data_IF_796565221846
#
_entry.id   IF_796565221846
#
_cell.length_a   1.000
_cell.length_b   1.000
_cell.length_c   1.000
_cell.angle_alpha   90.00
_cell.angle_beta   90.00
_cell.angle_gamma   90.00
#
_symmetry.space_group_name_H-M   'P 1'
#
loop_
_entity.id
_entity.type
_entity.pdbx_description
1 polymer ?
#
# COMPACT_ATOMS: atom_id res chain seq x y z
N UNK A 1 30.40 -9.81 1.48
CA UNK A 1 30.80 -10.41 -0.34
C UNK A 1 29.97 -11.37 -0.23
N UNK A 2 29.04 -11.05 -1.44
CA UNK A 2 27.64 -11.35 -1.38
C UNK A 2 27.12 -12.75 -1.96
N UNK A 3 26.41 -13.25 -1.90
CA UNK A 3 25.17 -14.01 -1.90
C UNK A 3 25.06 -14.42 -3.93
N UNK A 4 25.16 -13.59 -3.99
CA UNK A 4 24.89 -12.94 -5.48
C UNK A 4 25.81 -12.72 -6.60
N UNK A 5 26.96 -12.93 -5.85
CA UNK A 5 27.96 -13.13 -7.05
C UNK A 5 28.28 -14.18 -7.85
N UNK A 6 27.61 -15.23 -7.36
CA UNK A 6 27.55 -16.30 -8.58
C UNK A 6 25.94 -16.26 -9.32
N UNK A 7 25.32 -14.94 -9.44
CA UNK A 7 24.02 -15.09 -10.19
C UNK A 7 24.05 -14.07 -11.65
N UNK A 8 23.10 -15.27 -12.65
CA UNK A 8 23.19 -14.62 -13.80
C UNK A 8 22.67 -13.51 -14.00
N UNK A 9 22.77 -12.38 -15.00
CA UNK A 9 22.15 -11.23 -14.90
C UNK A 9 20.85 -11.21 -14.88
N UNK A 10 20.14 -12.28 -15.53
CA UNK A 10 18.92 -12.76 -15.10
C UNK A 10 18.29 -13.07 -13.90
N UNK A 11 19.11 -13.92 -13.52
CA UNK A 11 18.95 -14.19 -11.96
C UNK A 11 18.82 -12.69 -11.33
N UNK A 12 19.06 -11.68 -11.58
CA UNK A 12 19.49 -10.49 -10.55
C UNK A 12 18.47 -9.75 -11.17
N UNK A 13 17.66 -9.74 -11.77
CA UNK A 13 16.38 -9.08 -12.33
C UNK A 13 15.25 -8.98 -10.97
N UNK A 14 15.05 -8.42 -10.73
CA UNK A 14 13.63 -8.19 -9.71
C UNK A 14 12.33 -9.14 -10.23
N UNK A 15 12.32 -9.18 -11.89
CA UNK A 15 11.50 -10.14 -11.97
C UNK A 15 11.53 -11.47 -12.22
N UNK A 16 12.65 -12.42 -11.95
CA UNK A 16 13.11 -13.34 -12.55
C UNK A 16 12.36 -14.05 -11.10
N UNK A 17 12.51 -13.66 -9.76
CA UNK A 17 11.65 -14.19 -8.89
C UNK A 17 9.94 -13.75 -8.82
N UNK A 18 9.29 -13.17 -9.89
CA UNK A 18 7.83 -12.84 -10.26
C UNK A 18 7.35 -13.92 -11.06
N UNK A 19 8.19 -14.34 -12.20
CA UNK A 19 7.67 -15.18 -13.27
C UNK A 19 7.66 -16.80 -12.70
N UNK A 20 8.51 -17.61 -11.60
CA UNK A 20 8.83 -18.40 -11.35
C UNK A 20 7.53 -18.94 -9.67
N UNK A 21 7.52 -17.80 -8.75
CA UNK A 21 6.56 -17.66 -7.52
C UNK A 21 5.23 -17.80 -8.13
N UNK A 22 4.52 -19.43 -8.42
CA UNK A 22 2.87 -19.19 -8.17
C UNK A 22 2.59 -18.92 -6.86
N UNK A 23 2.04 -17.86 -6.83
CA UNK A 23 1.90 -16.95 -5.41
C UNK A 23 0.30 -18.19 -4.63
N UNK A 24 -0.07 -18.71 -5.42
CA UNK A 24 -1.48 -19.37 -5.34
C UNK A 24 -1.50 -20.53 -4.17
N UNK A 25 -0.41 -21.24 -4.07
CA UNK A 25 0.26 -22.07 -2.99
C UNK A 25 0.04 -21.67 -1.54
N UNK A 26 1.00 -20.63 -1.20
CA UNK A 26 1.12 -19.74 0.23
C UNK A 26 -0.10 -19.94 1.24
N UNK A 27 -0.35 -20.84 2.30
CA UNK A 27 -1.08 -20.54 2.86
C UNK A 27 -0.99 -19.17 3.97
N UNK A 28 -0.05 -18.92 3.86
CA UNK A 28 0.34 -17.26 4.66
C UNK A 28 -0.50 -16.31 4.00
N UNK A 29 -0.91 -16.28 2.34
CA UNK A 29 -1.19 -14.94 2.18
C UNK A 29 -2.30 -14.99 1.14
N UNK A 30 -3.06 -16.39 1.60
CA UNK A 30 -4.83 -16.30 1.08
C UNK A 30 -5.63 -15.85 2.06
N UNK A 31 -7.13 -15.03 1.79
CA UNK A 31 -7.27 -14.03 2.42
C UNK A 31 -8.39 -14.99 3.42
N UNK A 32 -8.47 -15.13 4.85
CA UNK A 32 -9.25 -15.55 5.96
C UNK A 32 -8.97 -16.68 6.10
N UNK A 33 -8.44 -17.46 6.72
CA UNK A 33 -8.46 -18.39 7.21
C UNK A 33 -9.80 -19.50 7.25
N UNK A 34 -10.76 -18.81 7.16
CA UNK A 34 -12.01 -19.66 6.89
C UNK A 34 -13.43 -18.14 6.25
N UNK A 35 -13.60 -18.75 5.26
CA UNK A 35 -15.07 -18.16 4.44
C UNK A 35 -16.22 -18.30 5.35
N UNK A 36 -17.12 -16.89 5.90
CA UNK A 36 -18.03 -16.86 6.51
C UNK A 36 -18.89 -16.01 5.43
N UNK A 37 -19.76 -17.03 5.10
CA UNK A 37 -20.83 -16.89 4.10
C UNK A 37 -21.72 -16.51 5.02
N UNK A 38 -22.03 -16.02 5.90
CA UNK A 38 -23.60 -15.79 7.21
C UNK A 38 -23.02 -14.44 7.58
N UNK A 39 -22.15 -13.69 7.32
CA UNK A 39 -21.45 -12.78 8.30
C UNK A 39 -20.90 -11.30 7.21
N UNK A 40 -21.41 -10.25 7.37
CA UNK A 40 -21.50 -9.05 6.43
C UNK A 40 -19.72 -8.90 6.32
N UNK A 41 -19.54 -8.89 7.80
CA UNK A 41 -18.00 -9.02 8.03
C UNK A 41 -17.34 -7.39 7.82
N UNK A 42 -15.93 -6.74 7.54
CA UNK A 42 -15.77 -5.30 7.30
C UNK A 42 -15.38 -5.75 5.64
N UNK A 43 -16.52 -4.44 4.83
CA UNK A 43 -16.20 -4.04 3.76
C UNK A 43 -14.76 -3.24 3.59
N UNK A 44 -13.55 -3.55 3.65
CA UNK A 44 -12.68 -2.77 3.36
C UNK A 44 -12.39 -1.67 2.54
N UNK A 45 -13.02 -1.82 0.96
CA UNK A 45 -13.36 -1.15 0.19
C UNK A 45 -13.84 0.25 0.80
N UNK A 46 -14.91 -0.29 0.87
CA UNK A 46 -16.16 0.80 1.61
C UNK A 46 -15.74 1.57 2.26
N UNK A 47 -14.75 1.39 2.99
CA UNK A 47 -14.05 1.84 4.90
C UNK A 47 -13.46 2.77 4.08
N UNK A 48 -12.37 2.09 3.30
CA UNK A 48 -11.14 3.16 2.83
C UNK A 48 -11.91 4.40 2.22
N UNK A 49 -12.39 3.84 0.63
CA UNK A 49 -13.68 5.24 0.55
C UNK A 49 -13.88 6.43 0.88
N UNK A 50 -14.90 5.69 2.37
CA UNK A 50 -15.18 6.69 3.46
C UNK A 50 -14.26 7.82 3.51
N UNK A 51 -13.37 7.00 4.08
CA UNK A 51 -12.67 7.62 5.11
C UNK A 51 -11.76 9.10 4.11
N UNK A 52 -11.57 8.39 3.25
CA UNK A 52 -10.49 9.27 1.98
C UNK A 52 -11.65 10.53 2.04
N UNK A 53 -12.84 9.75 1.19
CA UNK A 53 -13.92 10.85 1.22
C UNK A 53 -14.29 11.69 2.35
N UNK A 54 -14.35 11.57 3.36
CA UNK A 54 -14.29 12.39 4.73
C UNK A 54 -13.19 13.42 4.89
N UNK A 55 -11.88 12.67 4.37
CA UNK A 55 -10.69 13.39 4.23
C UNK A 55 -10.40 14.84 3.36
N UNK A 56 -11.12 14.56 2.00
CA UNK A 56 -11.02 15.31 1.13
C UNK A 56 -12.35 16.39 1.23
N UNK A 57 -13.41 15.57 1.87
CA UNK A 57 -14.44 16.88 2.36
C UNK A 57 -14.03 18.14 3.49
N UNK A 58 -13.45 17.96 4.14
CA UNK A 58 -12.76 18.27 5.13
C UNK A 58 -11.72 19.17 4.77
N UNK A 59 -10.61 18.71 3.50
CA UNK A 59 -9.96 19.42 2.86
C UNK A 59 -10.75 20.55 2.33
N UNK A 60 -11.73 20.25 1.81
CA UNK A 60 -12.55 21.23 0.83
C UNK A 60 -13.70 22.25 2.08
N UNK A 61 -13.97 21.91 3.02
CA UNK A 61 -14.36 22.78 4.16
C UNK A 61 -13.38 24.16 4.49
N UNK A 62 -12.41 23.31 4.46
CA UNK A 62 -11.31 24.48 5.03
C UNK A 62 -10.14 25.12 3.83
N UNK A 63 -10.45 25.07 2.83
CA UNK A 63 -9.68 25.17 1.76
C UNK A 63 -8.20 24.73 1.51
N UNK A 64 -7.75 23.27 1.35
CA UNK A 64 -6.84 23.24 1.82
C UNK A 64 -6.69 22.00 0.39
N UNK A 65 -6.02 22.49 -0.63
CA UNK A 65 -6.20 22.03 -2.02
C UNK A 65 -5.13 20.93 -1.88
N UNK A 66 -4.57 20.17 -0.95
CA UNK A 66 -3.58 19.02 -1.14
C UNK A 66 -2.46 19.38 0.35
N UNK A 67 -2.61 18.07 0.80
CA UNK A 67 -2.35 17.54 2.06
C UNK A 67 -1.27 16.28 1.89
N UNK A 68 -0.35 16.71 2.91
CA UNK A 68 0.91 15.62 3.04
C UNK A 68 0.78 14.87 4.35
N UNK A 69 0.88 13.71 4.11
CA UNK A 69 0.64 12.78 5.33
C UNK A 69 2.09 11.94 5.41
N UNK A 70 2.38 12.08 6.76
CA UNK A 70 4.00 11.10 6.23
C UNK A 70 3.49 10.76 7.54
N UNK A 71 2.81 11.07 9.12
CA UNK A 71 3.23 9.89 9.97
C UNK A 71 1.78 8.85 9.80
N UNK A 72 2.39 7.56 9.98
CA UNK A 72 1.94 6.16 9.67
C UNK A 72 0.43 6.07 9.68
N UNK A 73 -0.05 6.45 10.77
CA UNK A 73 -1.62 6.44 11.18
C UNK A 73 -2.21 7.31 10.70
N UNK A 74 -1.57 8.30 9.88
CA UNK A 74 -2.39 9.44 9.06
C UNK A 74 -2.72 8.58 7.69
N UNK A 75 -1.19 8.29 7.43
CA UNK A 75 -1.51 7.80 6.08
C UNK A 75 -2.26 6.32 5.94
N UNK A 76 -1.99 5.12 7.16
CA UNK A 76 -3.33 4.02 7.59
C UNK A 76 -4.98 4.67 7.60
N UNK A 77 -5.08 5.60 7.42
CA UNK A 77 -6.33 6.27 7.70
C UNK A 77 -6.75 6.61 6.34
N UNK A 78 -6.22 7.53 5.60
CA UNK A 78 -6.25 7.77 4.30
C UNK A 78 -6.31 6.80 3.49
N UNK A 79 -5.55 5.93 3.00
CA UNK A 79 -5.31 5.13 2.25
C UNK A 79 -5.27 3.68 2.31
N UNK A 80 -5.73 3.23 3.78
CA UNK A 80 -5.40 1.91 4.43
C UNK A 80 -4.58 1.29 4.35
N UNK A 81 -2.82 1.56 3.66
CA UNK A 81 -2.16 0.58 4.05
C UNK A 81 -1.50 1.12 5.58
N UNK A 82 -0.38 -0.37 6.01
CA UNK A 82 -0.34 -0.47 7.49
C UNK A 82 1.71 -0.64 6.77
N UNK A 83 2.56 -0.07 7.55
CA UNK A 83 3.48 -0.40 7.81
C UNK A 83 3.84 -0.50 9.07
N UNK A 84 4.97 -1.20 9.68
CA UNK A 84 4.86 -1.39 10.82
C UNK A 84 6.09 -0.54 11.89
N UNK A 85 5.37 0.02 13.16
CA UNK A 85 5.70 1.05 13.72
C UNK A 85 7.19 1.79 13.74
N UNK A 86 8.09 1.53 13.30
CA UNK A 86 9.47 1.89 12.77
C UNK A 86 9.38 2.77 11.71
N UNK A 87 7.95 2.83 10.99
CA UNK A 87 8.23 3.43 9.78
C UNK A 87 6.78 4.75 9.83
N UNK A 88 6.55 4.61 10.74
CA UNK A 88 5.42 5.48 11.24
C UNK A 88 5.97 7.03 11.18
N UNK A 89 7.35 7.77 11.41
CA UNK A 89 7.28 8.98 11.80
C UNK A 89 8.84 9.16 11.18
N UNK A 90 9.50 8.40 9.77
CA UNK A 90 10.76 8.37 9.87
C UNK A 90 10.87 9.51 8.25
N UNK A 91 10.14 9.30 7.71
CA UNK A 91 9.78 10.30 6.52
C UNK A 91 10.11 9.75 5.31
N UNK A 92 10.23 8.25 5.23
CA UNK A 92 10.33 7.26 4.28
C UNK A 92 9.32 6.75 3.69
N UNK A 93 7.87 7.49 4.18
CA UNK A 93 6.80 6.95 3.62
C UNK A 93 5.98 8.96 3.11
N UNK A 94 5.38 8.66 2.46
CA UNK A 94 4.60 9.77 2.84
C UNK A 94 2.87 9.98 1.43
N UNK A 95 2.01 10.24 1.74
CA UNK A 95 0.69 10.59 0.75
C UNK A 95 0.68 11.73 0.66
N UNK A 96 0.34 12.09 -0.57
CA UNK A 96 -0.11 13.61 -1.01
C UNK A 96 -1.73 13.14 -1.26
N UNK A 97 -2.28 13.59 -0.93
CA UNK A 97 -3.64 13.68 -0.64
C UNK A 97 -4.68 15.26 -1.37
N UNK A 98 -5.07 15.14 -2.30
CA UNK A 98 -5.92 16.22 -3.10
C UNK A 98 -7.23 16.19 -2.87
N UNK A 99 -7.77 17.32 -2.54
CA UNK A 99 -9.51 17.11 -2.37
C UNK A 99 -10.43 16.95 -3.63
N UNK A 100 -9.68 16.91 -5.06
CA UNK A 100 -10.50 16.82 -5.89
C UNK A 100 -10.14 15.43 -6.89
N UNK A 101 -9.28 14.80 -6.30
CA UNK A 101 -8.54 13.38 -7.17
C UNK A 101 -7.78 12.65 -6.06
N UNK A 102 -7.56 11.24 -6.50
CA UNK A 102 -7.22 10.06 -6.00
C UNK A 102 -6.00 10.42 -5.41
N UNK A 103 -5.09 10.10 -4.41
CA UNK A 103 -3.98 10.47 -3.67
C UNK A 103 -2.54 9.91 -4.36
N UNK A 104 -1.37 10.16 -4.11
CA UNK A 104 -0.13 9.71 -4.51
C UNK A 104 0.31 9.20 -3.49
N UNK A 105 0.75 7.99 -3.41
CA UNK A 105 1.78 7.58 -2.65
C UNK A 105 2.90 6.90 -2.84
N UNK A 106 4.13 7.38 -2.14
CA UNK A 106 5.04 7.43 -1.64
C UNK A 106 5.95 6.21 -1.06
N UNK A 107 6.08 5.29 -0.99
CA UNK A 107 6.19 3.97 -0.38
C UNK A 107 8.01 4.56 -0.14
N UNK A 108 8.37 3.19 0.65
CA UNK A 108 9.68 3.11 1.03
C UNK A 108 10.34 2.22 -0.12
N UNK A 109 11.12 2.80 -1.13
CA UNK A 109 12.28 2.09 -2.06
C UNK A 109 12.43 0.84 -1.71
N UNK A 110 12.07 -0.28 -2.88
CA UNK A 110 13.09 -1.86 -2.42
C UNK A 110 11.51 -2.25 -1.92
N UNK A 111 11.71 -3.71 -0.93
CA UNK A 111 11.08 -4.60 -0.71
C UNK A 111 9.55 -3.85 -0.01
N UNK A 112 9.50 -3.34 0.71
CA UNK A 112 8.10 -2.57 1.11
C UNK A 112 7.41 -2.06 0.06
N UNK A 113 7.90 -1.33 -1.16
CA UNK A 113 7.28 -0.73 -2.22
C UNK A 113 6.40 -2.14 -2.93
N UNK A 114 7.45 -3.62 -3.07
CA UNK A 114 7.18 -4.42 -3.75
C UNK A 114 5.52 -5.11 -3.15
N UNK A 115 6.11 -5.24 -1.62
CA UNK A 115 4.77 -5.34 -0.69
C UNK A 115 3.08 -4.69 -1.26
N UNK A 116 3.66 -3.65 -1.17
CA UNK A 116 2.46 -2.75 -1.71
C UNK A 116 1.79 -2.56 -2.72
N UNK A 117 2.73 -2.87 -3.80
CA UNK A 117 2.10 -3.49 -5.20
C UNK A 117 1.66 -4.61 -5.18
N UNK A 118 1.94 -5.79 -4.36
CA UNK A 118 1.39 -7.15 -3.78
C UNK A 118 0.29 -7.42 -3.38
N UNK A 119 0.19 -6.13 -2.60
CA UNK A 119 -0.89 -6.49 -1.48
C UNK A 119 -2.17 -5.61 -1.33
N UNK A 120 -1.82 -4.10 -2.28
CA UNK A 120 -2.53 -3.34 -1.80
C UNK A 120 -3.16 -2.48 -3.47
N UNK A 121 -4.34 -3.57 -3.50
CA UNK A 121 -4.63 -3.63 -4.95
C UNK A 121 -5.44 -2.23 -5.29
N UNK A 122 -5.63 -1.41 -4.21
CA UNK A 122 -6.57 -0.28 -4.36
C UNK A 122 -5.29 0.58 -4.39
N UNK A 123 -4.20 0.66 -4.66
CA UNK A 123 -3.47 2.13 -5.09
C UNK A 123 -2.99 1.54 -6.46
N UNK A 124 -3.10 2.39 -7.18
CA UNK A 124 -2.95 2.59 -8.52
C UNK A 124 -1.33 2.27 -8.83
N UNK A 125 -0.64 1.23 -9.96
CA UNK A 125 0.75 1.37 -10.39
C UNK A 125 1.16 2.84 -10.58
N UNK A 126 0.37 3.91 -11.66
CA UNK A 126 0.80 5.27 -11.90
C UNK A 126 0.99 5.79 -10.96
N UNK A 127 0.13 5.57 -9.63
CA UNK A 127 0.08 6.10 -8.46
C UNK A 127 1.35 5.88 -7.11
N UNK A 128 1.99 5.37 -7.16
CA UNK A 128 2.83 4.04 -6.67
C UNK A 128 4.43 4.61 -7.01
N UNK A 129 4.50 5.61 -5.88
CA UNK A 129 6.32 5.95 -5.91
C UNK A 129 7.09 5.63 -5.30
#
# INVERSE_FOLDING_TARGET
MALRDKWTDEERNWDYFRDGFKHEYSARHIYGQDGCDFQERINWSRMRAYRLGRLQDSMKKYGVPVLLLNFGDNIRYANGTWDYNWKGNNGTRYLLVFQDKDPFFFDTVGMDMEVTRMYCSWIPEDRLF
#
